data_IF_116391672044
#
_entry.id   IF_116391672044
#
_cell.length_a   1.000
_cell.length_b   1.000
_cell.length_c   1.000
_cell.angle_alpha   90.00
_cell.angle_beta   90.00
_cell.angle_gamma   90.00
#
_symmetry.space_group_name_H-M   'P 1'
#
loop_
_entity.id
_entity.type
_entity.pdbx_description
1 polymer ?
#
# COMPACT_ATOMS: atom_id res chain seq x y z
N UNK A 1 -24.38 -25.60 -11.80
CA UNK A 1 -24.56 -24.14 -11.36
C UNK A 1 -24.07 -24.47 -10.08
N UNK A 2 -23.66 -23.59 -9.06
CA UNK A 2 -23.05 -24.33 -7.66
C UNK A 2 -24.43 -23.38 -7.12
N UNK A 3 -24.27 -24.14 -5.59
CA UNK A 3 -25.70 -24.02 -4.87
C UNK A 3 -25.45 -22.74 -3.96
N UNK A 4 -26.14 -21.84 -3.70
CA UNK A 4 -26.05 -20.43 -3.36
C UNK A 4 -26.10 -21.37 -1.33
N UNK A 5 -24.84 -20.37 -0.97
CA UNK A 5 -25.00 -20.00 0.43
C UNK A 5 -25.61 -19.36 1.10
N UNK A 6 -25.92 -19.44 2.31
CA UNK A 6 -26.33 -18.56 3.08
C UNK A 6 -25.69 -17.25 3.65
N UNK A 7 -26.41 -16.00 3.91
CA UNK A 7 -25.40 -15.19 4.89
C UNK A 7 -26.04 -14.73 5.60
N UNK A 8 -25.42 -14.30 6.95
CA UNK A 8 -23.60 -14.50 7.32
C UNK A 8 -23.41 -16.46 6.96
N UNK A 9 -21.90 -16.03 6.60
CA UNK A 9 -21.50 -17.73 6.46
C UNK A 9 -21.60 -18.35 7.49
N UNK A 10 -22.31 -19.72 7.47
CA UNK A 10 -21.95 -20.68 8.94
C UNK A 10 -20.47 -20.65 9.37
N UNK A 11 -20.69 -20.95 10.51
CA UNK A 11 -19.41 -21.80 11.37
C UNK A 11 -19.02 -23.10 10.51
N UNK A 12 -19.23 -23.50 10.08
CA UNK A 12 -19.21 -24.81 9.25
C UNK A 12 -17.99 -24.21 8.08
N UNK A 13 -18.65 -23.16 7.28
CA UNK A 13 -18.12 -22.44 6.28
C UNK A 13 -16.91 -21.74 6.49
N UNK A 14 -16.33 -20.84 7.82
CA UNK A 14 -15.87 -20.50 8.82
C UNK A 14 -14.73 -21.24 8.74
N UNK A 15 -14.51 -22.31 9.11
CA UNK A 15 -14.00 -23.24 9.96
C UNK A 15 -12.93 -24.00 8.52
N UNK A 16 -14.16 -24.38 7.79
CA UNK A 16 -13.79 -24.71 6.40
C UNK A 16 -12.74 -23.57 5.28
N UNK A 17 -12.81 -22.54 5.44
CA UNK A 17 -12.31 -21.26 4.89
C UNK A 17 -10.75 -21.47 5.43
N UNK A 18 -11.13 -21.70 6.86
CA UNK A 18 -9.36 -21.44 7.69
C UNK A 18 -8.68 -22.46 7.75
N UNK A 19 -9.25 -24.11 6.98
CA UNK A 19 -8.37 -24.67 6.53
C UNK A 19 -7.73 -24.46 5.89
N UNK A 20 -8.32 -23.78 4.45
CA UNK A 20 -7.16 -23.74 3.19
C UNK A 20 -5.97 -23.06 3.30
N UNK A 21 -5.03 -23.61 2.28
CA UNK A 21 -3.91 -23.08 1.99
C UNK A 21 -3.30 -21.47 1.21
N UNK A 22 -4.18 -21.74 0.13
CA UNK A 22 -4.62 -20.82 -0.25
C UNK A 22 -5.91 -19.99 -0.81
N UNK A 23 -6.23 -19.48 -1.34
CA UNK A 23 -7.10 -18.96 -1.93
C UNK A 23 -6.83 -17.32 -2.77
N UNK A 24 -7.87 -17.24 -4.19
CA UNK A 24 -7.78 -16.76 -4.83
C UNK A 24 -8.48 -15.59 -5.04
N UNK A 25 -8.19 -14.41 -5.38
CA UNK A 25 -8.73 -13.03 -5.18
C UNK A 25 -9.00 -12.80 -7.11
N UNK A 26 -9.84 -12.30 -7.29
CA UNK A 26 -10.36 -12.21 -8.64
C UNK A 26 -11.05 -10.42 -8.83
N UNK A 27 -10.45 -9.66 -9.53
CA UNK A 27 -10.65 -8.11 -9.88
C UNK A 27 -11.19 -8.23 -11.60
N UNK A 28 -11.65 -6.98 -12.02
CA UNK A 28 -12.32 -6.63 -13.43
C UNK A 28 -11.80 -5.25 -13.32
N UNK A 29 -11.31 -4.36 -14.32
CA UNK A 29 -11.76 -3.35 -14.42
C UNK A 29 -13.26 -2.60 -15.27
N UNK A 30 -13.86 -1.75 -14.89
CA UNK A 30 -14.91 -1.30 -15.74
C UNK A 30 -15.09 -0.87 -16.90
N UNK A 31 -13.70 -1.06 -17.72
CA UNK A 31 -13.68 -1.36 -19.05
C UNK A 31 -13.88 -2.18 -19.70
N UNK A 32 -14.92 -2.36 -20.83
CA UNK A 32 -15.27 -3.77 -21.54
C UNK A 32 -13.95 -4.13 -21.47
N UNK A 33 -12.78 -3.77 -22.27
CA UNK A 33 -11.27 -3.79 -22.93
C UNK A 33 -10.75 -4.26 -22.11
N UNK A 34 -10.35 -4.16 -20.66
CA UNK A 34 -9.65 -4.55 -19.86
C UNK A 34 -9.48 -5.45 -19.17
N UNK A 35 -8.24 -6.02 -18.71
CA UNK A 35 -7.99 -7.35 -18.11
C UNK A 35 -8.23 -7.60 -16.85
N UNK A 36 -9.20 -9.15 -17.00
CA UNK A 36 -9.57 -9.38 -15.62
C UNK A 36 -8.18 -10.31 -14.75
N UNK A 37 -8.18 -9.61 -13.68
CA UNK A 37 -7.23 -10.56 -12.66
C UNK A 37 -7.41 -10.76 -11.61
N UNK A 38 -6.67 -11.87 -11.57
CA UNK A 38 -6.96 -13.64 -11.03
C UNK A 38 -5.56 -13.91 -10.32
N UNK A 39 -5.42 -14.04 -8.47
CA UNK A 39 -3.67 -13.83 -7.99
C UNK A 39 -4.26 -14.59 -6.57
N UNK A 40 -3.14 -15.95 -6.74
CA UNK A 40 -3.15 -16.90 -5.62
C UNK A 40 -2.57 -15.80 -4.34
N UNK A 41 -3.19 -16.18 -2.85
CA UNK A 41 -2.75 -15.56 -1.71
C UNK A 41 -2.95 -16.70 -1.01
N UNK A 42 -1.97 -16.63 0.16
CA UNK A 42 -1.98 -17.30 1.60
C UNK A 42 -3.00 -17.26 2.37
N UNK A 43 -3.75 -18.12 3.15
CA UNK A 43 -5.31 -18.11 3.52
C UNK A 43 -4.50 -17.99 4.54
N UNK A 44 -3.66 -18.01 5.36
CA UNK A 44 -3.18 -17.60 6.86
C UNK A 44 -3.18 -15.86 6.62
N UNK A 45 -3.06 -15.34 5.35
CA UNK A 45 -2.93 -13.38 5.78
C UNK A 45 -4.70 -13.43 6.12
N UNK A 46 -5.89 -14.00 5.84
CA UNK A 46 -7.22 -14.38 5.60
C UNK A 46 -7.62 -14.24 6.97
N UNK A 47 -9.03 -13.40 7.17
CA UNK A 47 -9.66 -13.69 8.94
C UNK A 47 -11.23 -13.51 8.08
N UNK A 48 -11.98 -14.30 8.37
CA UNK A 48 -13.26 -13.88 8.41
C UNK A 48 -13.71 -13.11 9.63
N UNK A 49 -14.34 -12.20 9.61
CA UNK A 49 -14.91 -11.33 10.15
C UNK A 49 -15.95 -11.55 11.66
N UNK A 50 -16.15 -11.81 12.59
CA UNK A 50 -17.33 -12.49 13.75
C UNK A 50 -18.60 -12.01 13.41
N UNK A 51 -18.86 -11.34 12.56
CA UNK A 51 -20.44 -10.68 11.84
C UNK A 51 -20.56 -11.96 10.52
N UNK A 52 -19.60 -12.71 10.02
CA UNK A 52 -19.63 -13.73 9.45
C UNK A 52 -20.12 -13.39 7.46
N UNK A 53 -20.01 -12.03 7.51
CA UNK A 53 -20.37 -11.42 6.31
C UNK A 53 -19.22 -10.49 6.21
N UNK A 54 -18.07 -10.34 6.39
CA UNK A 54 -16.91 -9.78 5.94
C UNK A 54 -15.59 -10.57 5.84
N UNK A 55 -14.86 -10.70 4.97
CA UNK A 55 -13.64 -11.41 5.14
C UNK A 55 -12.21 -10.01 4.69
N UNK A 56 -11.64 -10.27 5.77
CA UNK A 56 -10.60 -9.51 5.30
C UNK A 56 -9.03 -10.19 5.34
N UNK A 57 -8.19 -9.72 4.84
CA UNK A 57 -6.66 -9.94 4.61
C UNK A 57 -5.71 -8.91 4.49
N UNK A 58 -4.26 -9.35 5.34
CA UNK A 58 -3.24 -8.96 5.28
C UNK A 58 -2.61 -9.08 3.64
N UNK A 59 -2.55 -7.86 2.72
CA UNK A 59 -1.33 -7.74 1.05
C UNK A 59 -0.21 -7.33 1.65
N UNK A 60 0.52 -8.40 1.50
CA UNK A 60 1.86 -8.03 1.31
C UNK A 60 2.57 -7.76 0.06
N UNK A 61 3.20 -6.82 -0.34
CA UNK A 61 4.38 -6.32 -1.28
C UNK A 61 4.12 -7.22 -2.32
N UNK A 62 3.69 -6.97 -3.59
CA UNK A 62 4.31 -7.73 -4.58
C UNK A 62 4.49 -6.75 -6.24
N UNK A 63 4.80 -7.25 -7.25
CA UNK A 63 5.23 -6.31 -8.56
C UNK A 63 3.85 -6.21 -9.08
N UNK A 64 2.64 -7.27 -8.99
CA UNK A 64 1.16 -6.46 -9.21
C UNK A 64 0.28 -5.64 -8.17
N UNK A 65 -0.79 -4.67 -8.85
CA UNK A 65 -1.44 -3.90 -8.41
C UNK A 65 -2.69 -4.09 -9.08
N UNK A 66 -3.34 -4.84 -9.72
CA UNK A 66 -4.20 -4.85 -10.60
C UNK A 66 -5.81 -4.59 -9.85
N UNK A 67 -5.69 -5.16 -8.52
CA UNK A 67 -6.27 -5.30 -7.55
C UNK A 67 -6.86 -4.20 -7.20
N UNK A 68 -6.03 -3.01 -6.91
CA UNK A 68 -6.20 -1.77 -6.28
C UNK A 68 -6.58 -1.00 -7.48
N UNK A 69 -5.98 -1.02 -8.70
CA UNK A 69 -6.61 0.05 -9.49
C UNK A 69 -7.98 -0.29 -10.00
N UNK A 70 -8.35 -1.72 -10.48
CA UNK A 70 -9.70 -2.13 -10.25
C UNK A 70 -11.00 -1.22 -9.12
N UNK A 71 -10.22 -1.50 -7.93
CA UNK A 71 -10.86 -0.74 -7.04
C UNK A 71 -11.06 1.06 -6.73
N UNK A 72 -9.78 1.24 -6.88
CA UNK A 72 -10.22 2.76 -7.75
C UNK A 72 -10.73 3.81 -8.69
N UNK A 73 -11.24 2.62 -9.69
CA UNK A 73 -12.06 3.07 -10.41
C UNK A 73 -13.49 3.49 -9.57
N UNK A 74 -14.15 4.72 -9.72
CA UNK A 74 -15.04 5.17 -9.48
C UNK A 74 -16.61 4.36 -9.53
N UNK A 75 -17.10 3.85 -8.36
CA UNK A 75 -18.45 2.77 -8.40
C UNK A 75 -17.42 1.22 -8.65
N UNK A 76 -16.62 1.30 -8.59
CA UNK A 76 -15.86 -0.39 -9.00
C UNK A 76 -16.15 -0.59 -7.53
N UNK A 77 -15.28 -1.86 -6.98
CA UNK A 77 -15.07 -2.14 -5.90
C UNK A 77 -14.98 -4.32 -5.95
N UNK A 78 -15.81 -4.30 -6.83
CA UNK A 78 -16.13 -5.82 -7.18
C UNK A 78 -14.90 -6.86 -7.13
N UNK A 79 -15.29 -7.66 -5.91
CA UNK A 79 -14.30 -8.95 -6.09
C UNK A 79 -15.11 -10.39 -6.04
N UNK A 80 -14.10 -10.95 -6.30
CA UNK A 80 -14.30 -12.84 -6.30
C UNK A 80 -13.38 -13.10 -5.22
N UNK A 81 -13.23 -13.67 -4.23
CA UNK A 81 -12.37 -14.48 -3.31
C UNK A 81 -13.21 -16.20 -4.11
N UNK A 82 -12.16 -16.95 -4.36
CA UNK A 82 -12.15 -18.48 -4.26
C UNK A 82 -11.19 -19.33 -4.01
N UNK A 83 -12.10 -20.39 -3.29
CA UNK A 83 -11.15 -21.44 -2.68
C UNK A 83 -11.51 -22.75 -3.20
N UNK A 84 -10.55 -23.33 -3.26
CA UNK A 84 -11.01 -24.82 -3.70
C UNK A 84 -10.09 -25.85 -2.27
N UNK A 85 -10.89 -27.07 -2.40
CA UNK A 85 -10.54 -28.01 -1.43
C UNK A 85 -9.31 -28.82 -1.87
N UNK A 86 -8.14 -28.66 -1.38
CA UNK A 86 -7.04 -29.26 -2.20
C UNK A 86 -6.29 -31.08 -0.97
N UNK A 87 -7.67 -31.13 -0.14
CA UNK A 87 -7.89 -32.10 1.07
C UNK A 87 -8.92 -32.57 0.75
N UNK A 88 -9.09 -34.04 1.32
CA UNK A 88 -10.69 -34.35 1.85
C UNK A 88 -11.39 -34.26 0.47
N UNK A 89 -12.69 -34.11 1.12
CA UNK A 89 -14.08 -34.38 -0.11
C UNK A 89 -13.97 -32.41 -0.73
N UNK A 90 -14.53 -32.72 -2.33
CA UNK A 90 -14.14 -32.29 -3.10
C UNK A 90 -15.04 -30.88 -2.73
N UNK A 91 -14.50 -29.72 -2.88
CA UNK A 91 -15.61 -28.19 -3.08
C UNK A 91 -14.85 -27.04 -3.32
N UNK A 92 -15.74 -26.50 -3.68
CA UNK A 92 -14.85 -25.00 -4.23
C UNK A 92 -16.39 -23.82 -3.58
N UNK A 93 -15.12 -23.15 -3.07
CA UNK A 93 -16.32 -21.87 -1.75
C UNK A 93 -15.94 -20.61 -3.02
N UNK A 94 -16.92 -19.98 -3.60
CA UNK A 94 -16.67 -18.34 -4.11
C UNK A 94 -17.74 -17.29 -3.40
N UNK A 95 -16.72 -16.41 -2.84
CA UNK A 95 -17.55 -15.21 -2.05
C UNK A 95 -17.35 -14.25 -2.63
N UNK A 96 -18.67 -13.64 -3.31
CA UNK A 96 -18.42 -12.50 -3.92
C UNK A 96 -19.31 -11.05 -3.21
N UNK A 97 -18.74 -9.78 -3.65
CA UNK A 97 -19.15 -8.70 -3.18
C UNK A 97 -18.09 -7.40 -3.57
N UNK A 98 -18.14 -6.33 -2.94
CA UNK A 98 -17.29 -5.04 -3.18
C UNK A 98 -16.38 -5.34 -1.65
N UNK A 99 -15.05 -4.72 -2.08
CA UNK A 99 -13.98 -4.41 -1.37
C UNK A 99 -13.53 -3.14 -0.98
N UNK A 100 -12.75 -3.02 -0.32
CA UNK A 100 -12.47 -1.32 -0.24
C UNK A 100 -10.51 -2.21 0.29
N UNK A 101 -9.97 -1.47 0.47
CA UNK A 101 -8.42 -1.62 1.41
C UNK A 101 -8.40 -0.45 2.00
N UNK A 102 -7.60 -1.04 2.90
CA UNK A 102 -6.96 0.13 4.65
C UNK A 102 -5.69 0.08 4.14
N UNK A 103 -5.09 1.47 3.61
CA UNK A 103 -3.72 1.76 4.12
C UNK A 103 -3.28 1.71 5.67
N UNK A 104 -1.60 1.89 5.46
CA UNK A 104 -1.24 2.24 6.94
C UNK A 104 -1.74 3.21 7.65
N UNK A 105 -1.95 4.38 6.68
CA UNK A 105 -1.82 5.78 7.52
C UNK A 105 -3.94 5.90 8.26
N UNK A 106 -4.80 4.89 7.44
CA UNK A 106 -6.04 4.60 7.73
C UNK A 106 -5.70 4.11 8.89
N UNK A 107 -4.97 2.73 8.89
CA UNK A 107 -5.05 1.52 10.22
C UNK A 107 -4.39 2.27 11.53
N UNK A 108 -3.49 3.09 11.27
CA UNK A 108 -3.16 3.97 12.44
C UNK A 108 -3.97 5.12 12.88
N UNK A 109 -4.43 6.03 12.15
CA UNK A 109 -5.17 7.31 12.29
C UNK A 109 -6.77 7.06 12.41
N UNK A 110 -7.26 6.30 11.46
CA UNK A 110 -8.71 5.85 10.74
C UNK A 110 -9.19 7.29 9.98
N UNK A 111 -8.42 8.13 9.87
CA UNK A 111 -8.80 9.15 8.63
C UNK A 111 -8.81 8.38 7.48
N UNK A 112 -9.55 8.72 6.63
CA UNK A 112 -9.35 8.35 5.32
C UNK A 112 -8.42 9.15 3.78
N UNK A 113 -8.14 8.61 3.01
CA UNK A 113 -6.93 9.10 2.08
C UNK A 113 -7.79 10.46 1.41
N UNK A 114 -8.75 11.12 1.36
CA UNK A 114 -9.78 11.66 0.68
C UNK A 114 -10.36 11.06 -0.85
N UNK A 115 -9.59 9.69 -0.91
CA UNK A 115 -10.38 9.33 -2.65
C UNK A 115 -11.31 8.01 -1.67
N UNK A 116 -12.79 8.55 -1.67
CA UNK A 116 -13.62 7.34 -1.62
C UNK A 116 -13.37 5.89 -1.43
N UNK A 117 -13.08 5.16 -0.28
CA UNK A 117 -13.29 3.92 0.48
C UNK A 117 -13.12 4.35 1.78
N UNK A 118 -14.22 4.28 2.14
CA UNK A 118 -14.75 4.17 3.78
C UNK A 118 -15.21 3.09 4.27
N UNK A 119 -14.38 2.58 5.55
CA UNK A 119 -14.94 1.81 6.66
C UNK A 119 -15.95 2.34 8.05
N UNK A 120 -16.78 1.76 8.34
CA UNK A 120 -16.73 2.24 9.36
C UNK A 120 -16.00 2.13 10.73
N UNK A 121 -15.80 3.13 12.03
CA UNK A 121 -14.92 2.99 12.99
C UNK A 121 -15.47 1.75 13.26
N UNK A 122 -16.19 1.15 13.48
CA UNK A 122 -16.89 -0.33 13.84
C UNK A 122 -16.04 -1.61 13.35
N UNK A 123 -15.98 -1.10 11.78
CA UNK A 123 -15.56 -2.01 10.82
C UNK A 123 -14.07 -1.86 11.33
N UNK A 124 -13.79 -0.89 11.07
CA UNK A 124 -12.07 -0.21 11.44
C UNK A 124 -11.49 -1.54 12.87
N UNK A 125 -12.40 -0.96 13.69
CA UNK A 125 -12.10 -1.44 15.31
C UNK A 125 -12.19 -3.37 14.85
N UNK A 126 -13.15 -3.89 14.11
CA UNK A 126 -13.13 -5.19 13.77
C UNK A 126 -11.57 -5.53 13.17
N UNK A 127 -11.35 -5.01 12.17
CA UNK A 127 -10.15 -5.34 11.26
C UNK A 127 -8.68 -4.89 12.35
N UNK A 128 -8.65 -4.27 13.01
CA UNK A 128 -7.47 -4.01 13.75
C UNK A 128 -7.93 -5.15 14.75
N UNK A 129 -8.57 -5.48 15.62
CA UNK A 129 -8.55 -6.63 16.23
C UNK A 129 -7.89 -7.86 15.45
N UNK A 130 -8.90 -8.16 14.68
CA UNK A 130 -8.20 -9.42 13.61
C UNK A 130 -6.89 -9.63 13.35
N UNK A 131 -6.33 -8.32 13.31
CA UNK A 131 -4.58 -8.83 13.15
C UNK A 131 -3.81 -8.12 14.02
N UNK A 132 -5.08 -8.28 15.33
CA UNK A 132 -3.38 -7.59 16.36
C UNK A 132 -2.23 -8.56 16.90
N UNK A 133 -1.20 -7.71 17.02
CA UNK A 133 0.43 -8.18 17.00
C UNK A 133 0.92 -7.83 15.43
N UNK A 134 0.08 -8.04 14.52
CA UNK A 134 0.67 -7.91 12.81
C UNK A 134 0.25 -6.93 12.18
N UNK A 135 -0.10 -5.65 12.73
CA UNK A 135 -0.23 -4.29 11.88
C UNK A 135 0.83 -3.21 12.32
N UNK A 136 0.89 -2.45 11.26
CA UNK A 136 2.02 -1.52 11.10
C UNK A 136 2.13 -0.72 12.55
N UNK A 137 3.45 -1.11 12.86
CA UNK A 137 4.34 -0.11 14.42
C UNK A 137 3.68 -1.80 15.47
N UNK A 138 3.24 -2.88 15.34
CA UNK A 138 3.54 -3.48 16.21
C UNK A 138 4.81 -5.03 15.97
N UNK A 139 4.97 -6.16 16.61
CA UNK A 139 5.61 -6.95 17.24
C UNK A 139 6.20 -7.13 15.05
N UNK A 140 5.00 -7.97 14.99
CA UNK A 140 4.82 -9.16 14.26
C UNK A 140 4.28 -8.46 12.84
N UNK A 141 4.54 -7.01 12.78
CA UNK A 141 4.22 -6.41 11.47
C UNK A 141 5.36 -6.89 10.39
N UNK A 142 4.90 -7.58 8.96
CA UNK A 142 5.78 -7.66 8.06
C UNK A 142 6.43 -6.07 7.32
N UNK A 143 8.03 -5.94 7.27
CA UNK A 143 8.02 -5.00 6.36
C UNK A 143 7.53 -4.70 5.15
N UNK A 144 6.81 -5.88 4.56
CA UNK A 144 6.35 -5.93 3.14
C UNK A 144 4.77 -5.51 3.12
N UNK A 145 4.23 -5.23 4.33
CA UNK A 145 2.91 -5.24 4.51
C UNK A 145 2.28 -3.51 3.48
N UNK A 146 1.21 -4.06 3.17
CA UNK A 146 0.84 -2.76 2.06
C UNK A 146 -0.47 -2.16 2.57
N UNK A 147 -1.41 -3.10 2.56
CA UNK A 147 -2.66 -2.55 3.12
C UNK A 147 -3.43 -4.11 3.89
N UNK A 148 -4.40 -3.60 4.07
CA UNK A 148 -6.06 -5.12 4.88
C UNK A 148 -6.84 -4.80 3.61
N UNK A 149 -7.11 -5.83 2.95
CA UNK A 149 -8.27 -5.84 2.29
C UNK A 149 -9.39 -5.99 2.97
N UNK A 150 -10.82 -5.20 2.01
CA UNK A 150 -11.82 -5.81 3.44
C UNK A 150 -12.90 -6.32 2.51
N UNK A 151 -13.35 -7.29 2.04
CA UNK A 151 -14.85 -7.45 0.96
C UNK A 151 -16.05 -7.82 2.22
N UNK A 152 -16.72 -6.99 1.84
CA UNK A 152 -18.39 -7.41 2.20
C UNK A 152 -19.25 -8.41 1.39
N UNK A 153 -19.02 -9.40 1.53
CA UNK A 153 -20.01 -10.59 0.98
C UNK A 153 -20.97 -10.13 1.05
N UNK A 154 -21.84 -10.60 -0.21
CA UNK A 154 -23.09 -10.15 -0.89
C UNK A 154 -23.77 -11.70 -1.58
N UNK A 155 -23.04 -12.15 -2.03
CA UNK A 155 -23.35 -13.77 -2.79
C UNK A 155 -22.30 -14.60 -1.58
N UNK A 156 -22.24 -16.15 -2.03
CA UNK A 156 -21.39 -17.16 -1.73
C UNK A 156 -22.49 -18.76 -2.36
N UNK A 157 -21.56 -19.23 -3.04
CA UNK A 157 -21.77 -20.66 -3.94
C UNK A 157 -20.76 -21.42 -3.37
N UNK A 158 -21.15 -22.69 -3.32
CA UNK A 158 -20.61 -24.06 -3.35
C UNK A 158 -20.43 -24.66 -4.63
N UNK A 159 -19.64 -25.47 -5.01
CA UNK A 159 -19.40 -25.84 -5.99
C UNK A 159 -18.75 -27.53 -6.28
N UNK A 160 -18.89 -28.74 -6.53
CA UNK A 160 -18.00 -30.08 -6.33
C UNK A 160 -16.40 -30.26 -6.56
N UNK A 161 -15.95 -29.63 -7.93
CA UNK A 161 -15.00 -29.23 -7.44
C UNK A 161 -14.16 -31.01 -8.19
N UNK A 162 -14.89 -31.68 -8.56
CA UNK A 162 -14.45 -33.36 -8.88
C UNK A 162 -13.21 -33.35 -9.37
N UNK A 163 -13.10 -32.80 -10.76
CA UNK A 163 -11.79 -32.40 -11.04
C UNK A 163 -10.29 -31.67 -10.53
N UNK A 164 -10.65 -31.20 -9.45
CA UNK A 164 -9.56 -30.52 -8.35
C UNK A 164 -8.39 -31.68 -7.97
N UNK A 165 -7.39 -31.63 -8.35
CA UNK A 165 -6.68 -32.76 -7.68
C UNK A 165 -6.40 -32.49 -6.22
N UNK A 166 -5.56 -33.53 -5.48
CA UNK A 166 -4.97 -33.38 -4.06
C UNK A 166 -3.76 -32.64 -4.09
N UNK A 167 -3.59 -31.70 -3.16
CA UNK A 167 -2.36 -31.31 -2.84
C UNK A 167 -1.87 -31.26 -1.43
N UNK A 168 -0.65 -32.29 -1.13
CA UNK A 168 0.06 -32.04 0.38
C UNK A 168 0.85 -30.44 0.35
N UNK A 169 0.05 -29.98 1.26
CA UNK A 169 0.90 -28.29 2.46
C UNK A 169 2.08 -28.97 2.80
N UNK A 170 2.98 -28.11 2.40
CA UNK A 170 4.72 -28.08 2.88
C UNK A 170 5.20 -27.28 3.52
N UNK A 171 5.14 -26.14 2.90
CA UNK A 171 5.61 -24.96 3.89
C UNK A 171 4.89 -23.47 3.31
N UNK A 172 5.08 -22.53 3.61
CA UNK A 172 4.78 -20.89 3.29
C UNK A 172 6.42 -20.49 2.62
N UNK A 173 6.31 -19.99 1.62
CA UNK A 173 7.18 -19.08 1.15
C UNK A 173 8.15 -18.39 1.83
N UNK A 174 9.27 -18.11 1.98
CA UNK A 174 9.99 -16.91 3.20
C UNK A 174 10.32 -15.88 2.09
N UNK A 175 10.58 -16.39 0.88
CA UNK A 175 10.91 -15.28 -0.19
C UNK A 175 10.54 -13.82 -0.45
N UNK A 176 8.86 -13.90 -0.23
CA UNK A 176 8.57 -12.41 0.27
C UNK A 176 8.94 -11.62 1.30
N UNK A 177 9.23 -12.33 2.58
CA UNK A 177 9.24 -11.91 3.94
C UNK A 177 10.63 -11.49 3.86
N UNK A 178 12.01 -12.05 3.28
CA UNK A 178 13.55 -12.14 2.80
C UNK A 178 13.49 -11.39 2.11
N UNK A 179 12.64 -10.93 1.13
CA UNK A 179 12.74 -9.48 0.18
C UNK A 179 12.29 -8.30 0.92
N UNK A 180 11.49 -8.36 1.76
CA UNK A 180 10.73 -6.75 2.60
C UNK A 180 11.96 -6.60 3.59
N UNK A 181 12.67 -7.91 4.34
CA UNK A 181 13.47 -7.33 5.59
C UNK A 181 14.45 -7.13 5.07
N UNK A 182 15.45 -7.48 3.77
CA UNK A 182 16.40 -6.87 3.08
C UNK A 182 16.25 -5.33 2.90
N UNK A 183 14.70 -4.78 2.23
CA UNK A 183 14.56 -3.72 2.01
C UNK A 183 14.08 -2.66 2.95
N UNK A 184 13.72 -3.11 4.38
CA UNK A 184 13.28 -2.20 5.48
C UNK A 184 11.85 -1.73 4.90
N UNK A 185 11.39 -0.99 5.95
CA UNK A 185 10.19 -0.67 5.70
C UNK A 185 10.43 0.75 4.57
N UNK A 186 11.62 1.69 5.18
CA UNK A 186 11.28 2.96 3.67
C UNK A 186 11.43 2.14 2.95
N UNK A 187 12.47 1.32 2.62
CA UNK A 187 12.81 0.98 1.22
C UNK A 187 11.45 0.29 0.15
N UNK A 188 10.25 -0.45 1.45
CA UNK A 188 9.29 -1.13 1.00
C UNK A 188 8.55 0.11 0.46
N UNK A 189 8.32 0.67 1.16
CA UNK A 189 7.41 2.34 0.44
C UNK A 189 7.58 2.46 -0.68
N UNK A 190 9.66 2.68 -0.72
CA UNK A 190 10.03 3.34 -2.31
C UNK A 190 10.00 2.36 -3.05
N UNK A 191 9.62 1.09 -3.26
CA UNK A 191 9.49 -0.08 -3.79
C UNK A 191 7.89 0.23 -3.92
N UNK A 192 6.93 -0.04 -2.99
CA UNK A 192 5.52 0.16 -3.35
C UNK A 192 4.71 1.42 -4.51
N UNK A 193 5.59 2.86 -4.22
CA UNK A 193 5.18 3.74 -5.02
C UNK A 193 5.84 3.80 -6.13
N UNK A 194 7.22 3.06 -6.63
CA UNK A 194 7.60 3.01 -7.86
C UNK A 194 7.31 1.67 -8.75
N UNK A 195 6.83 0.24 -8.15
CA UNK A 195 6.32 -0.73 -8.82
C UNK A 195 4.79 -0.80 -8.73
N UNK A 196 4.03 -0.31 -8.10
CA UNK A 196 2.44 -0.28 -7.75
C UNK A 196 1.87 0.68 -7.95
N UNK A 197 2.60 1.79 -9.04
CA UNK A 197 1.36 3.02 -9.01
C UNK A 197 0.87 2.93 -10.51
N UNK A 198 0.86 1.63 -11.42
CA UNK A 198 -0.20 2.02 -12.35
C UNK A 198 -0.09 0.20 -12.53
N UNK A 199 -1.11 -0.31 -12.99
CA UNK A 199 -1.54 -1.31 -13.63
C UNK A 199 -1.10 -1.81 -15.03
N UNK A 200 -1.30 -3.11 -15.16
CA UNK A 200 -1.35 -3.49 -17.07
C UNK A 200 -1.88 -2.28 -18.20
N UNK A 201 -3.19 -1.79 -17.43
CA UNK A 201 -3.84 -1.28 -18.34
C UNK A 201 -3.80 0.09 -18.27
N UNK A 202 -2.71 0.70 -17.43
CA UNK A 202 -2.40 1.79 -17.54
C UNK A 202 -3.20 2.64 -16.29
N UNK A 203 -3.72 2.18 -15.15
CA UNK A 203 -5.13 2.94 -14.53
C UNK A 203 -3.67 2.93 -13.47
N UNK A 204 -4.19 4.19 -12.88
CA UNK A 204 -3.93 4.14 -11.28
C UNK A 204 -3.84 3.24 -10.23
N UNK A 205 -3.04 3.33 -9.40
CA UNK A 205 -2.97 2.35 -8.51
C UNK A 205 -2.60 2.86 -7.25
N UNK A 206 -2.33 1.87 -6.23
CA UNK A 206 -2.04 2.17 -4.83
C UNK A 206 -0.86 2.95 -4.66
N UNK A 207 0.07 2.92 -5.18
CA UNK A 207 1.68 3.51 -5.33
C UNK A 207 1.37 5.19 -5.03
N UNK A 208 0.14 5.78 -6.32
CA UNK A 208 0.22 6.60 -5.93
C UNK A 208 -0.73 7.33 -5.13
N UNK A 209 -1.02 6.55 -3.97
CA UNK A 209 -1.52 6.81 -3.03
C UNK A 209 -0.65 6.69 -1.59
N UNK A 210 0.09 5.48 -1.55
CA UNK A 210 1.29 5.21 -0.68
C UNK A 210 2.08 6.81 -0.79
N UNK A 211 2.37 7.33 -1.98
CA UNK A 211 3.42 8.28 -2.12
C UNK A 211 2.82 9.96 -2.19
N UNK A 212 1.39 10.07 -1.65
CA UNK A 212 0.62 11.04 -1.47
C UNK A 212 1.00 11.98 -2.90
N UNK A 213 1.71 11.42 -4.26
CA UNK A 213 2.33 12.05 -5.19
C UNK A 213 1.69 11.19 -6.54
N UNK A 214 0.87 12.34 -7.36
CA UNK A 214 0.87 11.81 -8.56
C UNK A 214 1.72 12.34 -9.86
N UNK A 215 1.91 11.20 -10.73
CA UNK A 215 3.18 11.21 -11.70
C UNK A 215 3.13 11.89 -12.75
N UNK A 216 4.21 13.31 -13.29
CA UNK A 216 3.69 13.50 -13.92
C UNK A 216 3.38 12.97 -15.21
N UNK A 217 4.33 11.92 -15.27
CA UNK A 217 3.92 10.92 -16.87
C UNK A 217 4.00 9.44 -16.47
N UNK A 218 3.68 8.37 -17.27
CA UNK A 218 3.76 7.27 -17.35
C UNK A 218 5.10 6.50 -18.37
N UNK A 219 6.02 5.93 -18.19
CA UNK A 219 6.96 5.30 -18.79
C UNK A 219 6.86 3.56 -18.60
N UNK A 220 6.99 3.18 -19.94
CA UNK A 220 7.17 1.27 -19.94
C UNK A 220 8.29 1.15 -20.11
N UNK A 221 9.13 0.21 -19.33
CA UNK A 221 10.33 -0.29 -19.08
C UNK A 221 10.35 -1.57 -18.65
N UNK A 222 11.13 -2.50 -19.16
CA UNK A 222 10.83 -4.51 -18.97
C UNK A 222 9.62 -4.59 -18.68
N UNK A 223 8.56 -4.70 -19.46
CA UNK A 223 7.24 -4.82 -19.09
C UNK A 223 6.84 -4.37 -17.78
N UNK A 224 7.11 -3.63 -17.19
CA UNK A 224 6.48 -2.62 -16.30
C UNK A 224 5.78 -0.82 -16.31
N UNK A 225 4.35 -0.79 -16.20
CA UNK A 225 4.48 0.77 -16.07
C UNK A 225 4.87 1.27 -14.77
N UNK A 226 5.65 2.27 -15.21
CA UNK A 226 6.23 3.19 -14.10
C UNK A 226 5.59 4.86 -14.04
N UNK A 227 5.30 5.18 -12.57
CA UNK A 227 5.63 6.74 -12.13
C UNK A 227 6.62 7.05 -12.67
N UNK A 228 6.56 9.00 -13.54
CA UNK A 228 7.91 9.83 -13.44
C UNK A 228 7.32 10.99 -13.16
N UNK A 229 8.41 11.69 -12.26
CA UNK A 229 8.25 12.95 -11.44
C UNK A 229 9.34 13.66 -12.33
N UNK A 230 8.53 14.73 -12.82
CA UNK A 230 9.54 16.25 -13.25
C UNK A 230 10.70 16.14 -12.52
N UNK A 231 12.00 16.06 -12.68
CA UNK A 231 13.30 16.19 -12.17
C UNK A 231 13.50 17.50 -11.40
N UNK A 232 12.70 18.30 -11.10
CA UNK A 232 13.00 19.66 -10.26
C UNK A 232 12.91 19.30 -8.68
N UNK A 233 12.58 18.14 -8.38
CA UNK A 233 12.87 17.39 -6.90
C UNK A 233 13.54 16.66 -6.87
N UNK A 234 14.50 16.62 -7.07
CA UNK A 234 16.13 15.78 -6.67
C UNK A 234 16.52 15.71 -5.43
N UNK A 235 15.04 14.83 -4.55
CA UNK A 235 15.59 14.13 -3.18
C UNK A 235 15.41 12.95 -3.27
N UNK A 236 14.56 12.26 -4.67
CA UNK A 236 14.15 11.21 -4.77
C UNK A 236 14.78 10.40 -5.95
N UNK A 237 15.51 10.85 -6.80
CA UNK A 237 15.88 10.53 -7.71
C UNK A 237 16.93 9.43 -7.24
N UNK A 238 17.45 9.32 -6.42
CA UNK A 238 18.45 8.43 -5.79
C UNK A 238 17.77 7.18 -5.20
N UNK A 239 16.51 6.83 -4.94
CA UNK A 239 15.86 5.95 -5.04
C UNK A 239 16.18 5.09 -6.17
N UNK A 240 15.47 5.09 -7.28
CA UNK A 240 15.33 4.70 -8.38
C UNK A 240 16.62 4.02 -8.68
N UNK A 241 17.74 4.47 -8.85
CA UNK A 241 18.76 4.01 -9.58
C UNK A 241 19.25 2.84 -8.26
N UNK A 242 18.63 2.88 -6.91
CA UNK A 242 18.88 2.25 -5.93
C UNK A 242 18.22 0.53 -6.59
N UNK A 243 16.97 0.67 -6.41
CA UNK A 243 16.36 -0.28 -7.16
C UNK A 243 16.36 -1.08 -8.28
N UNK A 244 16.95 -0.52 -9.13
CA UNK A 244 17.60 -1.17 -10.55
C UNK A 244 19.01 -1.60 -10.33
N UNK A 245 20.09 -0.76 -9.48
CA UNK A 245 21.27 -1.38 -9.16
C UNK A 245 21.44 -2.40 -7.94
N UNK A 246 20.44 -3.55 -8.43
CA UNK A 246 20.79 -4.65 -7.09
C UNK A 246 22.06 -4.90 -5.88
N UNK A 247 22.27 -4.41 -5.17
CA UNK A 247 23.38 -4.12 -4.10
C UNK A 247 24.32 -4.34 -4.22
N UNK A 248 24.72 -2.67 -4.32
CA UNK A 248 25.80 -2.02 -3.85
C UNK A 248 26.22 -1.12 -2.66
N UNK A 249 26.81 -1.84 -1.69
CA UNK A 249 26.99 -1.71 -0.69
C UNK A 249 28.38 -1.19 -1.22
N UNK A 250 29.07 0.17 -1.53
CA UNK A 250 30.41 0.69 -1.65
C UNK A 250 30.07 2.19 -2.16
N UNK A 251 29.38 3.12 -2.05
CA UNK A 251 29.75 4.51 -2.20
C UNK A 251 29.17 5.51 -0.91
N UNK A 252 30.42 4.68 0.09
CA UNK A 252 30.77 5.92 1.63
C UNK A 252 31.99 6.24 1.38
N UNK A 253 32.88 5.75 1.06
CA UNK A 253 34.65 5.78 0.54
C UNK A 253 35.24 6.78 -0.42
N UNK A 254 34.24 6.83 -1.38
CA UNK A 254 34.81 8.02 -2.14
C UNK A 254 34.65 9.37 -1.87
N UNK A 255 33.39 9.79 -1.04
CA UNK A 255 33.66 11.11 -0.63
C UNK A 255 33.54 11.21 0.85
N UNK A 256 35.05 10.16 1.57
CA UNK A 256 35.39 10.28 2.57
C UNK A 256 36.82 10.85 2.71
N UNK A 257 37.39 11.08 1.97
CA UNK A 257 38.86 11.53 1.55
C UNK A 257 39.55 12.82 1.37
N UNK A 258 38.12 13.99 1.71
CA UNK A 258 38.08 15.22 2.07
C UNK A 258 37.86 16.20 2.98
N UNK A 259 37.65 15.24 3.95
CA UNK A 259 36.97 16.54 5.19
C UNK A 259 37.82 15.90 6.52
N UNK A 260 38.32 16.63 7.45
CA UNK A 260 39.27 16.76 7.82
C UNK A 260 38.72 16.95 9.29
N UNK A 261 38.73 15.49 10.16
CA UNK A 261 38.26 15.56 11.59
C UNK A 261 38.81 16.31 12.38
N UNK A 262 38.10 17.95 13.01
CA UNK A 262 38.18 18.15 14.26
C UNK A 262 37.06 17.97 15.24
N UNK A 263 38.14 16.83 16.35
CA UNK A 263 36.69 17.24 17.24
C UNK A 263 36.84 18.13 17.60
N UNK A 264 36.03 18.94 18.79
CA UNK A 264 35.90 20.02 20.40
C UNK A 264 34.66 20.05 20.60
N UNK A 265 34.52 19.87 22.10
CA UNK A 265 33.45 19.92 22.73
C UNK A 265 32.98 21.78 23.01
N UNK A 266 31.92 21.74 23.17
CA UNK A 266 31.58 23.07 23.70
C UNK A 266 30.95 24.59 23.08
N UNK A 267 30.14 24.96 23.52
CA UNK A 267 30.14 26.95 23.68
C UNK A 267 29.62 27.35 22.31
N UNK A 268 28.28 27.41 22.25
CA UNK A 268 27.85 28.94 21.69
C UNK A 268 28.94 29.83 21.07
N UNK A 269 28.61 29.69 19.67
CA UNK A 269 29.73 30.97 18.58
C UNK A 269 27.99 31.71 18.32
N UNK A 270 28.40 32.54 18.26
CA UNK A 270 27.58 34.46 17.85
C UNK A 270 28.42 34.42 16.12
N UNK A 271 26.93 33.92 15.06
CA UNK A 271 27.79 34.22 13.93
C UNK A 271 27.34 35.36 13.47
N UNK A 272 28.67 36.29 12.84
CA UNK A 272 28.98 37.63 12.10
C UNK A 272 28.12 37.81 10.87
N UNK A 273 27.69 39.16 11.09
CA UNK A 273 26.80 39.64 9.25
C UNK A 273 27.56 39.40 8.34
N UNK A 274 28.96 38.99 8.16
CA UNK A 274 29.44 38.49 6.65
C UNK A 274 29.78 37.20 6.34
N UNK A 275 28.86 36.23 7.37
CA UNK A 275 28.26 35.30 6.96
C UNK A 275 27.19 34.94 6.69
N UNK A 276 26.60 35.63 6.70
CA UNK A 276 25.16 35.64 6.73
C UNK A 276 24.87 35.90 5.68
N UNK A 277 25.55 37.19 5.02
CA UNK A 277 25.72 37.61 3.35
C UNK A 277 26.62 36.55 2.01
N UNK A 278 27.34 35.64 2.56
CA UNK A 278 27.37 34.21 2.04
C UNK A 278 26.43 33.28 1.24
N UNK A 279 25.63 32.95 2.35
CA UNK A 279 24.71 32.08 2.08
C UNK A 279 23.70 32.74 1.47
N UNK A 280 23.39 33.57 1.51
CA UNK A 280 22.42 34.60 0.27
C UNK A 280 22.58 34.18 -0.57
N UNK A 281 23.20 34.43 -1.45
CA UNK A 281 24.16 34.41 -2.59
C UNK A 281 23.91 33.21 -3.22
N UNK A 282 23.85 32.07 -2.14
CA UNK A 282 23.79 30.75 -3.44
C UNK A 282 22.29 29.74 -3.43
N UNK A 283 21.37 30.76 -2.33
CA UNK A 283 19.99 30.35 -2.55
C UNK A 283 19.13 31.97 -3.57
N UNK A 284 19.29 31.37 -5.01
CA UNK A 284 18.34 31.92 -5.80
C UNK A 284 17.25 32.47 -5.61
N UNK A 285 16.81 33.56 -5.51
CA UNK A 285 15.43 34.24 -4.34
C UNK A 285 14.45 34.03 -5.11
N UNK A 286 13.61 33.31 -3.97
CA UNK A 286 11.62 33.85 -3.82
C UNK A 286 11.07 33.63 -2.65
N UNK A 287 10.43 34.83 -2.06
CA UNK A 287 9.57 34.54 -1.40
C UNK A 287 10.27 34.19 0.46
N UNK A 288 10.86 34.52 0.50
CA UNK A 288 11.10 34.50 2.45
C UNK A 288 10.85 36.16 3.10
N UNK A 289 8.74 36.10 2.82
CA UNK A 289 8.27 37.62 3.43
C UNK A 289 7.32 37.44 3.60
N UNK A 290 6.75 35.98 4.75
CA UNK A 290 5.59 35.85 5.63
C UNK A 290 6.39 35.26 7.06
N UNK A 291 7.03 35.40 8.07
CA UNK A 291 6.97 35.79 9.26
C UNK A 291 7.47 36.61 9.76
N UNK A 292 7.35 37.65 10.08
CA UNK A 292 7.56 38.26 11.00
C UNK A 292 6.45 39.57 11.00
N UNK A 293 5.21 39.41 10.44
CA UNK A 293 4.11 40.25 10.96
C UNK A 293 2.82 39.45 11.73
N UNK A 294 3.18 38.88 13.09
CA UNK A 294 2.26 37.86 13.58
C UNK A 294 2.55 38.40 15.44
N UNK A 295 3.21 39.35 15.35
CA UNK A 295 2.90 40.08 16.74
C UNK A 295 2.70 41.51 17.00
N UNK A 296 1.90 41.76 16.21
CA UNK A 296 1.23 43.58 16.80
C UNK A 296 -0.22 44.03 15.67
N UNK A 297 -1.59 43.35 16.54
CA UNK A 297 -2.46 43.48 16.12
C UNK A 297 -3.01 44.81 15.77
N UNK A 298 -3.77 44.93 14.33
CA UNK A 298 -4.35 45.53 14.26
C UNK A 298 -5.01 45.69 12.57
N UNK A 299 -6.05 44.91 12.30
CA UNK A 299 -6.95 45.29 11.03
C UNK A 299 -8.46 46.06 11.19
N UNK A 300 -8.07 47.34 11.07
CA UNK A 300 -9.25 48.05 10.45
C UNK A 300 -9.37 47.35 9.15
N UNK A 301 -10.83 47.38 8.27
CA UNK A 301 -11.39 46.94 7.28
C UNK A 301 -11.30 48.41 6.02
N UNK A 302 -10.85 48.46 5.12
CA UNK A 302 -11.31 49.28 4.52
C UNK A 302 -12.67 48.94 2.93
N UNK A 303 -13.46 49.90 3.74
CA UNK A 303 -14.51 49.94 2.64
C UNK A 303 -14.41 50.27 1.14
N UNK A 304 -14.40 49.66 -0.03
CA UNK A 304 -14.59 50.15 -1.11
C UNK A 304 -15.91 49.82 -2.16
N UNK A 305 -16.63 51.58 -2.24
CA UNK A 305 -17.90 51.13 -2.72
C UNK A 305 -17.51 51.86 -3.98
N UNK A 306 -17.92 51.20 -5.32
CA UNK A 306 -18.75 51.61 -6.84
C UNK A 306 -20.13 50.80 -6.88
#
# INVERSE_FOLDING_TARGET
MGRLVGLPLSESDRQWINRQCVFFTASAPLAPQGHVNVSPKSARQLRVLEDGATVCWLDYSGSGAETYAHMLEEGNGRLTLCFAAFEGAPRILRLYGHAVFLLEAQLRTGLGTGRRQTVTDTELERVRKAFDGELPGQENCDPGFRSIFVLRVERATHSCGYSVPLFQYQAERTTLKDFAGGKGRDGMIEYQGYKNSFSIDGLPSVGQLIQQRWPSSMTFKDGYFFATYDDDDLTSTNACMRVLLGGYRKVSTWLKSRVIYGSLYGASVFLNWRTLQSVMQICGGFAAGLCYARSVGMWRRPTLSC
#
